data_IF_812985863660
#
_entry.id   IF_812985863660
#
_cell.length_a   1.000
_cell.length_b   1.000
_cell.length_c   1.000
_cell.angle_alpha   90.00
_cell.angle_beta   90.00
_cell.angle_gamma   90.00
#
_symmetry.space_group_name_H-M   'P 1'
#
loop_
_entity.id
_entity.type
_entity.pdbx_description
1 polymer ?
#
# COMPACT_ATOMS: atom_id res chain seq x y z
N UNK A 1 -0.31 8.81 -16.99
CA UNK A 1 1.07 8.77 -17.87
C UNK A 1 0.98 10.38 -17.66
N UNK A 2 2.38 11.20 -17.29
CA UNK A 2 2.63 12.81 -17.47
C UNK A 2 2.55 12.36 -19.54
N UNK A 3 2.68 13.22 -20.01
CA UNK A 3 2.68 13.36 -21.78
C UNK A 3 3.78 12.80 -22.07
N UNK A 4 4.81 13.46 -21.19
CA UNK A 4 6.52 13.45 -21.45
C UNK A 4 6.53 11.91 -21.09
N UNK A 5 6.03 11.24 -20.01
CA UNK A 5 6.46 9.39 -20.10
C UNK A 5 6.01 8.92 -21.20
N UNK A 6 4.78 8.79 -21.52
CA UNK A 6 4.42 7.87 -22.87
C UNK A 6 5.12 8.44 -24.44
N UNK A 7 6.12 9.95 -24.21
CA UNK A 7 6.82 10.38 -25.50
C UNK A 7 7.77 9.70 -25.14
N UNK A 8 8.69 9.47 -23.89
CA UNK A 8 9.52 8.71 -23.57
C UNK A 8 9.90 7.37 -24.05
N UNK A 9 8.57 6.89 -23.37
CA UNK A 9 8.32 5.39 -23.59
C UNK A 9 8.31 4.93 -25.04
N UNK A 10 8.03 5.69 -25.61
CA UNK A 10 8.01 5.42 -27.09
C UNK A 10 8.94 5.54 -27.91
N UNK A 11 10.04 6.41 -27.42
CA UNK A 11 11.25 6.59 -27.57
C UNK A 11 12.04 5.36 -27.18
N UNK A 12 12.12 4.98 -26.25
CA UNK A 12 12.61 3.21 -25.16
C UNK A 12 12.79 2.52 -26.37
N UNK A 13 11.41 2.35 -27.13
CA UNK A 13 11.18 1.02 -27.41
C UNK A 13 11.80 1.53 -29.17
N UNK A 14 11.55 2.80 -29.76
CA UNK A 14 12.29 3.38 -30.87
C UNK A 14 13.95 2.55 -30.58
N UNK A 15 14.78 3.14 -29.47
CA UNK A 15 16.26 2.65 -30.07
C UNK A 15 16.71 1.06 -28.93
N UNK A 16 15.73 0.67 -28.61
CA UNK A 16 15.80 -0.33 -27.39
C UNK A 16 16.67 -0.34 -26.63
N UNK A 17 15.88 0.63 -25.78
CA UNK A 17 15.83 0.78 -24.04
C UNK A 17 14.71 0.05 -23.47
N UNK A 18 14.87 -1.56 -23.48
CA UNK A 18 13.42 -2.13 -22.68
C UNK A 18 13.55 -2.09 -21.06
N UNK A 19 14.96 -1.21 -20.66
CA UNK A 19 14.18 -1.60 -18.97
C UNK A 19 14.00 -0.19 -18.73
N UNK A 20 14.12 1.35 -19.54
CA UNK A 20 13.19 2.39 -19.32
C UNK A 20 12.09 2.52 -19.62
N UNK A 21 11.78 1.40 -20.65
CA UNK A 21 10.69 1.48 -21.57
C UNK A 21 9.52 0.52 -20.08
N UNK A 22 10.08 -0.33 -19.38
CA UNK A 22 9.34 -1.24 -18.68
C UNK A 22 8.90 -0.57 -17.44
N UNK A 23 9.85 0.51 -16.94
CA UNK A 23 9.92 1.57 -15.63
C UNK A 23 8.71 2.38 -16.28
N UNK A 24 9.16 3.19 -17.61
CA UNK A 24 7.86 4.22 -17.49
C UNK A 24 6.23 3.87 -17.94
N UNK A 25 6.59 2.19 -18.41
CA UNK A 25 5.42 1.38 -18.47
C UNK A 25 4.22 1.36 -17.04
N UNK A 26 5.43 0.98 -16.32
CA UNK A 26 4.71 1.06 -14.49
C UNK A 26 4.72 1.57 -13.61
N UNK A 27 4.07 2.91 -13.81
CA UNK A 27 3.78 4.31 -13.64
C UNK A 27 3.42 3.86 -12.14
N UNK A 28 2.61 2.65 -11.14
CA UNK A 28 2.06 2.82 -9.76
C UNK A 28 2.73 2.64 -8.54
N UNK A 29 2.45 3.46 -7.59
CA UNK A 29 3.61 3.04 -6.75
C UNK A 29 4.95 3.28 -6.68
N UNK A 30 5.49 2.39 -5.97
CA UNK A 30 6.88 2.82 -5.69
C UNK A 30 7.84 2.82 -7.24
N UNK A 31 6.86 2.22 -8.46
CA UNK A 31 7.99 2.36 -9.49
C UNK A 31 7.39 4.04 -9.59
N UNK A 32 6.76 4.50 -9.57
CA UNK A 32 6.58 5.69 -10.00
C UNK A 32 8.27 6.84 -9.39
N UNK A 33 8.75 6.28 -8.15
CA UNK A 33 9.57 7.42 -8.14
C UNK A 33 10.86 7.24 -8.96
N UNK A 34 11.03 5.79 -9.10
CA UNK A 34 12.16 5.34 -10.22
C UNK A 34 11.66 6.19 -11.67
N UNK A 35 10.49 6.10 -11.98
CA UNK A 35 10.13 6.94 -13.10
C UNK A 35 10.67 8.11 -13.02
N UNK A 36 10.18 8.86 -12.07
CA UNK A 36 10.56 9.82 -12.12
C UNK A 36 12.56 10.25 -12.13
N UNK A 37 13.11 9.46 -11.71
CA UNK A 37 14.27 9.43 -11.72
C UNK A 37 14.59 9.15 -13.01
N UNK A 38 14.47 8.53 -13.46
CA UNK A 38 14.73 8.28 -15.32
C UNK A 38 14.41 9.16 -15.97
N UNK A 39 13.34 10.08 -15.82
CA UNK A 39 12.87 11.52 -16.15
C UNK A 39 13.88 12.79 -16.44
N UNK A 40 14.01 12.71 -14.81
CA UNK A 40 15.08 13.60 -14.81
C UNK A 40 16.28 13.33 -15.02
N UNK A 41 16.65 12.49 -15.34
CA UNK A 41 18.52 11.69 -15.78
C UNK A 41 18.19 12.37 -17.44
N UNK A 42 17.32 11.72 -17.92
CA UNK A 42 16.93 11.91 -19.70
C UNK A 42 17.07 13.60 -19.20
N UNK A 43 16.17 14.31 -18.81
CA UNK A 43 16.29 15.80 -19.12
C UNK A 43 17.73 16.22 -18.82
N UNK A 44 18.40 15.89 -18.13
CA UNK A 44 20.04 16.21 -17.42
C UNK A 44 20.99 16.22 -18.58
N UNK A 45 20.72 14.71 -19.68
CA UNK A 45 21.30 15.04 -20.25
C UNK A 45 21.18 15.39 -21.57
N UNK A 46 20.18 15.98 -22.10
CA UNK A 46 19.39 17.01 -23.33
C UNK A 46 20.13 18.18 -22.59
N UNK A 47 19.49 18.72 -21.63
CA UNK A 47 20.52 20.09 -20.87
C UNK A 47 19.03 20.67 -21.05
N UNK A 48 18.12 20.14 -20.79
CA UNK A 48 16.48 21.25 -20.85
C UNK A 48 15.95 20.46 -19.24
N UNK A 49 14.69 21.68 -18.83
CA UNK A 49 13.97 21.01 -17.74
C UNK A 49 13.29 20.39 -18.09
N UNK A 50 12.18 19.34 -17.48
CA UNK A 50 11.50 18.27 -17.50
C UNK A 50 10.08 18.34 -18.46
N UNK A 51 9.92 19.70 -18.33
CA UNK A 51 8.95 20.30 -19.04
C UNK A 51 9.20 20.63 -20.17
N UNK A 52 10.43 20.73 -20.33
CA UNK A 52 10.74 21.65 -21.84
C UNK A 52 10.64 20.03 -22.79
N UNK A 53 11.12 18.97 -22.26
CA UNK A 53 10.94 17.64 -22.66
C UNK A 53 10.33 17.75 -23.89
N UNK A 54 8.73 17.40 -23.72
CA UNK A 54 8.07 17.30 -25.27
C UNK A 54 7.95 18.45 -26.14
N UNK A 55 9.38 19.18 -26.20
CA UNK A 55 9.70 20.16 -27.38
C UNK A 55 11.05 20.01 -28.12
N UNK A 56 11.92 18.59 -27.53
CA UNK A 56 13.20 18.33 -28.18
C UNK A 56 12.85 17.64 -29.09
N UNK A 57 14.13 17.54 -29.98
CA UNK A 57 13.80 16.80 -31.11
C UNK A 57 13.89 15.28 -31.14
N UNK A 58 13.47 14.20 -31.33
CA UNK A 58 13.24 12.97 -31.40
C UNK A 58 14.60 12.24 -31.30
N UNK A 59 15.49 12.69 -32.10
CA UNK A 59 16.56 12.26 -32.65
C UNK A 59 17.50 12.42 -31.20
N UNK A 60 17.85 13.68 -30.83
CA UNK A 60 18.30 14.29 -29.26
C UNK A 60 17.49 13.51 -28.27
N UNK A 61 16.81 13.17 -28.28
CA UNK A 61 16.16 12.27 -27.00
C UNK A 61 16.61 11.24 -27.01
N UNK A 62 16.02 10.09 -28.50
CA UNK A 62 16.84 9.15 -28.66
C UNK A 62 18.26 8.65 -28.15
N UNK A 63 19.34 9.40 -28.49
CA UNK A 63 20.39 9.35 -27.86
C UNK A 63 20.63 9.48 -26.77
N UNK A 64 19.63 10.22 -25.67
CA UNK A 64 19.59 10.46 -24.36
C UNK A 64 19.31 9.39 -23.98
N UNK A 65 18.35 8.59 -24.22
CA UNK A 65 17.43 7.41 -23.47
C UNK A 65 18.57 6.19 -23.86
N UNK A 66 19.09 6.01 -24.72
CA UNK A 66 20.40 5.14 -25.36
C UNK A 66 21.48 4.92 -24.37
N UNK A 67 21.93 6.15 -24.65
CA UNK A 67 22.96 6.92 -22.99
C UNK A 67 22.58 6.68 -21.69
N UNK A 68 21.51 7.01 -21.47
CA UNK A 68 21.19 7.03 -20.23
C UNK A 68 20.41 5.20 -19.62
N UNK A 69 20.13 4.17 -20.52
CA UNK A 69 20.01 2.85 -20.58
C UNK A 69 20.91 2.61 -20.15
N UNK A 70 22.47 2.78 -21.45
CA UNK A 70 23.51 2.11 -21.18
C UNK A 70 24.09 2.61 -19.89
N UNK A 71 24.12 3.41 -19.10
CA UNK A 71 24.95 3.96 -18.18
C UNK A 71 24.10 3.45 -16.83
N UNK A 72 23.03 3.47 -16.78
CA UNK A 72 21.78 3.70 -15.41
C UNK A 72 20.93 2.19 -15.89
N UNK A 73 20.83 1.55 -16.60
CA UNK A 73 19.90 0.17 -16.72
C UNK A 73 20.01 -0.16 -15.62
N UNK A 74 21.36 -1.06 -15.37
CA UNK A 74 21.85 -2.34 -14.63
C UNK A 74 20.89 -1.78 -13.16
N UNK A 75 21.88 -0.38 -12.73
CA UNK A 75 21.07 0.08 -11.47
C UNK A 75 20.08 -0.22 -11.34
N UNK A 76 19.10 0.48 -12.06
CA UNK A 76 17.60 0.83 -12.48
C UNK A 76 17.12 -0.74 -12.06
N UNK A 77 17.36 -1.45 -13.22
CA UNK A 77 16.88 -2.57 -13.39
C UNK A 77 17.17 -3.68 -11.79
N UNK A 78 18.29 -3.46 -10.86
CA UNK A 78 18.49 -3.67 -9.48
C UNK A 78 17.12 -2.89 -8.50
N UNK A 79 17.31 -1.82 -9.01
CA UNK A 79 16.32 -1.01 -8.18
C UNK A 79 14.85 -1.62 -7.99
N UNK A 80 14.59 -1.68 -9.80
CA UNK A 80 13.09 -2.33 -9.64
C UNK A 80 12.38 -3.59 -9.11
N UNK A 81 13.74 -4.80 -9.57
CA UNK A 81 13.47 -6.09 -9.12
C UNK A 81 13.16 -6.22 -7.79
N UNK A 82 14.54 -5.26 -7.13
CA UNK A 82 14.08 -5.12 -5.32
C UNK A 82 12.87 -5.13 -4.75
N UNK A 83 12.23 -3.47 -5.72
CA UNK A 83 11.22 -3.31 -5.55
C UNK A 83 9.91 -4.51 -5.28
N UNK A 84 9.81 -4.96 -6.91
CA UNK A 84 9.45 -6.38 -6.97
C UNK A 84 8.95 -7.11 -6.07
N UNK A 85 10.44 -7.53 -5.77
CA UNK A 85 10.41 -8.81 -4.45
C UNK A 85 9.68 -8.13 -3.30
N UNK A 86 9.96 -6.93 -2.92
CA UNK A 86 9.06 -6.96 -1.68
C UNK A 86 7.66 -6.82 -1.85
N UNK A 87 7.16 -6.29 -2.91
CA UNK A 87 5.88 -6.53 -3.15
C UNK A 87 5.40 -7.84 -2.76
N UNK A 88 6.20 -8.83 -3.99
CA UNK A 88 5.93 -10.05 -3.98
C UNK A 88 5.87 -10.45 -2.78
N UNK A 89 7.07 -10.83 -1.44
CA UNK A 89 6.33 -10.75 -0.13
C UNK A 89 5.88 -10.37 0.46
N UNK A 90 5.31 -9.07 0.34
CA UNK A 90 3.60 -8.66 0.58
C UNK A 90 2.62 -9.82 0.64
N UNK A 91 2.80 -9.87 -0.49
CA UNK A 91 1.15 -10.37 -1.20
C UNK A 91 1.47 -12.18 -0.97
N UNK A 92 3.27 -12.61 -0.45
CA UNK A 92 2.98 -13.77 -0.16
C UNK A 92 2.86 -13.97 1.26
N UNK A 93 2.88 -12.70 1.87
CA UNK A 93 2.73 -13.19 3.66
C UNK A 93 1.19 -12.70 3.61
N UNK A 94 0.30 -12.13 3.06
CA UNK A 94 -0.85 -12.08 3.04
C UNK A 94 -1.72 -13.57 2.67
N UNK A 95 -1.19 -14.63 1.58
CA UNK A 95 -1.63 -15.54 1.51
C UNK A 95 -1.38 -16.71 2.05
N UNK A 96 -0.40 -17.03 3.04
CA UNK A 96 -0.13 -17.44 4.19
C UNK A 96 -1.21 -17.76 5.29
N UNK A 97 -1.78 -16.19 5.52
CA UNK A 97 -2.60 -15.96 6.49
C UNK A 97 -3.56 -16.90 6.67
N UNK A 98 -3.61 -17.98 8.02
CA UNK A 98 -4.68 -18.84 8.42
C UNK A 98 -6.07 -18.30 7.86
N UNK A 99 -7.07 -19.26 7.31
CA UNK A 99 -8.44 -19.62 7.15
C UNK A 99 -9.19 -19.02 8.13
N UNK A 100 -8.97 -19.22 9.91
CA UNK A 100 -9.32 -18.67 11.26
C UNK A 100 -9.03 -17.14 11.33
N UNK A 101 -7.79 -17.02 11.14
CA UNK A 101 -7.07 -15.66 10.96
C UNK A 101 -7.91 -14.58 10.30
N UNK A 102 -8.36 -14.69 8.95
CA UNK A 102 -9.22 -14.18 7.82
C UNK A 102 -10.74 -14.13 8.45
N UNK A 103 -10.91 -15.09 8.81
CA UNK A 103 -12.32 -15.32 9.11
C UNK A 103 -13.05 -14.67 10.37
N UNK A 104 -11.85 -14.16 11.69
CA UNK A 104 -12.16 -13.31 12.74
C UNK A 104 -12.67 -12.05 12.61
N UNK A 105 -11.23 -11.45 11.43
CA UNK A 105 -11.31 -10.40 10.83
C UNK A 105 -12.38 -9.93 10.40
N UNK A 106 -13.00 -10.60 9.37
CA UNK A 106 -14.31 -10.00 8.61
C UNK A 106 -15.26 -10.50 9.54
N UNK A 107 -15.55 -11.50 10.12
CA UNK A 107 -16.52 -11.64 11.26
C UNK A 107 -16.52 -10.57 12.14
N UNK A 108 -15.82 -10.46 12.56
CA UNK A 108 -16.20 -9.19 13.80
C UNK A 108 -16.17 -8.00 12.98
N UNK A 109 -15.81 -6.88 11.80
CA UNK A 109 -15.78 -6.22 11.23
C UNK A 109 -17.70 -6.48 10.57
N UNK A 110 -18.04 -7.08 10.33
CA UNK A 110 -19.62 -7.40 9.75
C UNK A 110 -20.49 -7.13 10.86
N UNK A 111 -20.08 -8.33 12.23
CA UNK A 111 -20.75 -8.08 13.50
C UNK A 111 -20.77 -6.86 14.32
N UNK A 112 -19.71 -6.29 14.27
CA UNK A 112 -19.71 -4.44 14.80
C UNK A 112 -20.07 -3.52 13.78
N UNK A 113 -20.47 -4.08 12.45
CA UNK A 113 -21.35 -3.10 11.71
C UNK A 113 -22.42 -3.30 11.61
N UNK A 114 -22.86 -4.49 11.96
CA UNK A 114 -24.29 -4.98 11.78
C UNK A 114 -25.15 -4.17 13.56
N UNK A 115 -23.94 -4.72 14.43
CA UNK A 115 -23.99 -3.96 16.05
C UNK A 115 -24.75 -2.42 15.83
N UNK A 116 -23.99 -1.70 14.98
CA UNK A 116 -24.11 -0.19 14.34
C UNK A 116 -25.32 -0.15 14.23
N UNK A 117 -25.34 -0.71 12.82
CA UNK A 117 -26.17 -0.31 11.84
C UNK A 117 -27.93 -0.92 12.72
N UNK A 118 -27.80 -2.37 13.49
CA UNK A 118 -29.52 -2.18 14.52
C UNK A 118 -29.25 -1.50 15.28
N UNK A 119 -28.34 -0.78 16.09
CA UNK A 119 -28.88 -0.09 17.44
C UNK A 119 -28.98 1.40 17.10
N UNK A 120 -28.61 1.92 15.45
CA UNK A 120 -28.54 3.77 15.04
C UNK A 120 -29.83 3.56 14.29
N UNK A 121 -30.07 2.72 13.24
CA UNK A 121 -30.80 2.77 12.33
C UNK A 121 -32.27 1.44 12.27
N UNK A 122 -31.87 0.41 12.52
CA UNK A 122 -33.13 -0.72 12.60
C UNK A 122 -33.69 -0.74 13.95
N UNK A 123 -33.39 -0.57 15.27
CA UNK A 123 -34.20 -0.31 16.11
C UNK A 123 -35.07 0.99 16.61
N UNK A 124 -34.69 1.90 15.55
CA UNK A 124 -35.38 3.40 16.15
C UNK A 124 -36.34 3.26 14.81
N UNK A 125 -36.16 2.27 13.69
CA UNK A 125 -37.18 2.16 12.52
C UNK A 125 -38.09 1.67 12.98
N UNK A 126 -37.97 0.50 13.43
CA UNK A 126 -38.96 -0.79 13.91
C UNK A 126 -39.93 -0.28 14.43
N UNK A 127 -39.04 0.51 16.10
CA UNK A 127 -40.15 0.92 17.28
C UNK A 127 -40.93 2.53 16.72
N UNK A 128 -40.62 3.12 15.93
CA UNK A 128 -41.26 3.63 14.94
C UNK A 128 -42.58 3.26 14.04
N UNK A 129 -42.28 2.18 13.51
CA UNK A 129 -43.30 1.66 12.36
C UNK A 129 -43.92 0.23 13.27
N UNK A 130 -44.19 -0.39 14.36
CA UNK A 130 -44.65 -1.28 14.84
C UNK A 130 -45.34 -0.86 15.92
N UNK A 131 -44.44 0.50 16.83
CA UNK A 131 -44.86 1.10 18.09
C UNK A 131 -44.57 -0.01 19.30
N UNK A 132 -43.09 -0.46 18.29
CA UNK A 132 -42.36 -1.74 19.63
C UNK A 132 -41.70 -0.80 20.44
N UNK A 133 -41.46 -1.72 21.36
CA UNK A 133 -40.35 -0.48 22.31
C UNK A 133 -38.54 -1.81 23.09
N UNK A 134 -38.14 -2.25 21.28
CA UNK A 134 -37.05 -3.04 21.28
C UNK A 134 -35.99 -1.91 22.07
N UNK A 135 -35.15 -2.40 22.90
CA UNK A 135 -34.63 -1.68 23.41
C UNK A 135 -32.76 -2.62 22.72
N UNK A 136 -32.27 -0.97 22.09
CA UNK A 136 -30.76 -1.41 21.99
C UNK A 136 -29.50 -1.29 22.72
N UNK A 137 -28.80 -1.92 22.24
CA UNK A 137 -27.38 -1.94 23.45
C UNK A 137 -27.07 -0.56 23.50
N UNK A 138 -26.37 -0.40 24.58
CA UNK A 138 -25.78 0.44 25.13
C UNK A 138 -24.84 1.33 24.15
N UNK A 139 -24.47 2.16 23.86
CA UNK A 139 -23.92 3.04 22.89
C UNK A 139 -22.35 3.08 23.27
N UNK A 140 -22.25 3.21 24.58
CA UNK A 140 -20.59 3.38 25.27
C UNK A 140 -20.21 1.53 25.74
N UNK A 141 -20.86 0.76 25.54
CA UNK A 141 -20.54 -0.63 25.56
C UNK A 141 -19.82 -0.90 23.61
N UNK A 142 -20.62 -0.62 23.12
CA UNK A 142 -20.68 -0.67 21.52
C UNK A 142 -19.44 0.02 21.45
N UNK A 143 -19.10 1.19 21.95
CA UNK A 143 -17.79 2.05 21.56
C UNK A 143 -16.47 1.18 22.04
N UNK A 144 -16.79 0.48 23.78
CA UNK A 144 -16.09 -0.17 24.01
C UNK A 144 -15.99 -1.64 22.99
N UNK A 145 -16.63 -2.20 22.69
CA UNK A 145 -16.29 -3.22 22.17
C UNK A 145 -15.55 -3.02 21.10
N UNK A 146 -15.48 -2.29 20.04
CA UNK A 146 -15.41 -1.53 19.25
C UNK A 146 -13.85 -1.44 19.07
N UNK A 147 -13.74 -0.58 20.25
CA UNK A 147 -12.12 -0.06 20.79
C UNK A 147 -11.36 -1.34 21.54
N UNK A 148 -11.93 -2.33 21.55
CA UNK A 148 -11.28 -3.60 21.99
C UNK A 148 -10.68 -3.78 20.79
N UNK A 149 -11.92 -4.36 19.73
CA UNK A 149 -11.46 -4.58 18.68
C UNK A 149 -10.24 -4.37 17.59
N UNK A 150 -10.50 -2.97 17.72
CA UNK A 150 -9.14 -1.74 16.63
C UNK A 150 -7.89 -2.26 17.69
N UNK A 151 -7.92 -2.12 18.67
CA UNK A 151 -6.76 -2.38 19.73
C UNK A 151 -6.21 -4.06 19.29
N UNK A 152 -7.48 -5.32 19.78
CA UNK A 152 -6.65 -6.54 18.99
C UNK A 152 -6.26 -6.18 17.76
N UNK A 153 -6.81 -6.20 16.74
CA UNK A 153 -6.66 -5.83 15.16
C UNK A 153 -5.32 -5.04 14.88
N UNK A 154 -4.93 -4.04 15.59
CA UNK A 154 -4.28 -2.75 15.33
C UNK A 154 -3.15 -3.45 16.09
N UNK A 155 -3.26 -3.15 16.93
CA UNK A 155 -2.15 -3.65 18.51
C UNK A 155 -1.66 -5.25 18.78
N UNK A 156 -1.82 -6.15 17.77
CA UNK A 156 -1.49 -7.56 17.64
C UNK A 156 0.02 -7.82 18.48
N UNK A 157 0.87 -6.83 18.06
CA UNK A 157 1.89 -6.99 18.35
C UNK A 157 2.55 -6.40 19.72
N UNK A 158 1.56 -4.93 20.04
CA UNK A 158 1.85 -4.36 21.37
C UNK A 158 1.20 -5.41 22.45
N UNK A 159 0.41 -6.13 22.37
CA UNK A 159 -0.42 -7.33 23.12
C UNK A 159 0.62 -8.28 23.14
N UNK A 160 1.13 -8.95 22.51
CA UNK A 160 2.04 -10.10 22.21
C UNK A 160 3.81 -9.53 23.34
N UNK A 161 4.16 -8.39 23.02
CA UNK A 161 5.04 -7.53 23.97
C UNK A 161 5.08 -7.02 25.09
N UNK A 162 3.34 -6.97 25.69
CA UNK A 162 3.01 -6.87 27.09
C UNK A 162 3.46 -8.43 27.68
N UNK A 163 2.61 -9.26 26.85
CA UNK A 163 2.26 -10.94 27.50
C UNK A 163 4.02 -11.01 27.85
N UNK A 164 4.81 -10.56 26.86
CA UNK A 164 6.54 -11.26 27.01
C UNK A 164 7.09 -10.70 28.14
N UNK A 165 6.39 -9.50 28.08
CA UNK A 165 7.29 -8.10 29.56
C UNK A 165 6.61 -9.01 31.01
N UNK A 166 5.30 -9.31 30.96
CA UNK A 166 4.93 -9.74 32.22
C UNK A 166 5.02 -10.95 32.47
N UNK A 167 5.27 -11.63 31.90
CA UNK A 167 5.82 -12.84 31.78
C UNK A 167 7.30 -13.14 32.39
N UNK A 168 8.59 -12.24 32.12
CA UNK A 168 9.63 -12.43 32.38
C UNK A 168 9.35 -11.35 33.10
N UNK A 169 8.66 -10.28 33.74
CA UNK A 169 8.40 -10.32 35.77
C UNK A 169 8.03 -11.13 36.09
N UNK A 170 7.10 -11.95 36.00
CA UNK A 170 7.06 -12.92 37.05
C UNK A 170 8.03 -14.14 37.08
N UNK A 171 8.97 -14.71 36.06
CA UNK A 171 9.95 -15.38 36.32
C UNK A 171 10.93 -14.86 36.99
N UNK A 172 11.09 -13.01 37.01
CA UNK A 172 12.27 -12.80 37.87
C UNK A 172 11.65 -12.93 39.57
N UNK A 173 10.38 -12.68 39.53
CA UNK A 173 9.81 -12.50 40.88
C UNK A 173 9.46 -14.10 41.70
N UNK A 174 10.12 -15.43 40.74
CA UNK A 174 10.34 -16.81 41.29
C UNK A 174 11.52 -16.96 40.96
N UNK A 175 12.55 -16.61 41.56
CA UNK A 175 13.75 -16.83 41.42
C UNK A 175 13.98 -16.45 43.06
N UNK A 176 14.10 -17.09 44.15
CA UNK A 176 14.70 -16.95 45.53
C UNK A 176 15.89 -15.92 45.49
#
# INVERSE_FOLDING_TARGET
>A
MSAIGSILAGVAVKVGAPIIKEILADRFGRGGDIAGDVIDTIAGKVGVPVDELATVPSSQLEVAVAQAEAEHGPEWLQLWTAGLAYQQAVLQADQGEPLVARAWRWGWMYLLGFLWTWTLVLVPTVNAMLSADIQPPERSDLLTLTTWFLALYMGGHTVKDLGHAAKEAWQARKIP
#
